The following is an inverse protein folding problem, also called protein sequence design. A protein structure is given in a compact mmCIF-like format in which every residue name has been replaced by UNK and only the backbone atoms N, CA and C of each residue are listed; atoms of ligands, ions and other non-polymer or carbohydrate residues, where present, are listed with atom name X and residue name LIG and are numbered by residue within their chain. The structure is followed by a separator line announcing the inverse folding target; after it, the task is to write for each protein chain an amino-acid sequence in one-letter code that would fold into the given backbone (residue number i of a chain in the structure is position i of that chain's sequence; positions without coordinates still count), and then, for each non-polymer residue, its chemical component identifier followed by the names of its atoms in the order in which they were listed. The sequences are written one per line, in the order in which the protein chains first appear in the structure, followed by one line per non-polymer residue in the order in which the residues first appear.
data_IF_503263293153
#
_entry.id   IF_503263293153
#
_cell.length_a   1.000
_cell.length_b   1.000
_cell.length_c   1.000
_cell.angle_alpha   90.00
_cell.angle_beta   90.00
_cell.angle_gamma   90.00
#
_symmetry.space_group_name_H-M   'P 1'
#
loop_
_entity.id
_entity.type
_entity.pdbx_description
1 polymer ?
#
# COMPACT_ATOMS: atom_id res chain seq x y z
N UNK A 1 18.58 29.37 18.97
CA UNK A 1 16.90 28.51 18.70
C UNK A 1 16.97 26.77 18.64
N UNK A 2 16.55 26.04 19.63
CA UNK A 2 16.66 24.89 19.57
C UNK A 2 15.71 24.16 18.17
N UNK A 3 16.19 23.27 17.19
CA UNK A 3 16.25 22.86 15.96
C UNK A 3 14.92 21.92 16.30
N UNK A 4 14.24 22.05 15.69
CA UNK A 4 13.11 21.29 15.12
C UNK A 4 13.49 19.60 14.92
N UNK A 5 13.34 18.47 14.97
CA UNK A 5 13.77 17.28 14.10
C UNK A 5 12.24 16.65 14.06
N UNK A 6 12.69 16.68 12.38
CA UNK A 6 11.04 16.02 11.20
C UNK A 6 11.22 14.82 10.90
N UNK A 7 10.46 14.25 10.67
CA UNK A 7 10.42 13.05 9.73
C UNK A 7 10.16 13.23 8.56
N UNK A 8 11.20 12.85 7.56
CA UNK A 8 10.95 13.08 5.93
C UNK A 8 10.38 11.63 5.42
N UNK A 9 8.70 11.27 5.42
CA UNK A 9 8.74 9.70 4.72
C UNK A 9 8.62 9.75 3.18
N UNK A 10 9.32 8.71 3.14
CA UNK A 10 9.72 9.02 1.55
C UNK A 10 9.35 7.08 1.58
N UNK A 11 9.26 6.58 0.21
CA UNK A 11 9.26 5.19 -0.57
C UNK A 11 7.76 4.83 -0.70
N UNK A 12 8.21 3.27 0.02
CA UNK A 12 7.08 2.57 -0.87
C UNK A 12 7.38 2.31 -2.25
N UNK A 13 6.32 0.71 -2.94
CA UNK A 13 7.03 0.47 -4.12
C UNK A 13 5.53 1.25 -5.19
N UNK A 14 6.19 2.64 -5.38
CA UNK A 14 5.16 3.06 -6.51
C UNK A 14 6.07 3.25 -7.73
N UNK A 15 5.47 3.36 -9.11
CA UNK A 15 5.71 3.45 -9.88
C UNK A 15 6.81 4.85 -9.77
N UNK A 16 6.25 6.07 -9.06
CA UNK A 16 6.79 7.08 -8.46
C UNK A 16 8.08 6.90 -7.70
N UNK A 17 8.14 6.33 -7.39
CA UNK A 17 9.46 5.62 -6.26
C UNK A 17 10.43 6.30 -6.30
N UNK A 18 10.54 6.32 -7.87
CA UNK A 18 12.05 7.63 -7.85
C UNK A 18 11.63 8.87 -7.90
N UNK A 19 10.60 9.43 -7.89
CA UNK A 19 9.80 10.94 -7.93
C UNK A 19 9.76 10.72 -6.44
N UNK A 20 9.45 10.03 -5.65
CA UNK A 20 9.53 10.29 -3.94
C UNK A 20 10.72 10.53 -3.77
N UNK A 21 11.84 9.63 -4.16
CA UNK A 21 13.15 9.61 -3.74
C UNK A 21 13.26 11.24 -4.21
N UNK A 22 13.16 11.85 -5.24
CA UNK A 22 13.38 12.94 -5.77
C UNK A 22 13.19 14.03 -4.53
N UNK A 23 11.58 13.91 -4.75
CA UNK A 23 11.08 14.90 -3.89
C UNK A 23 11.26 14.97 -2.41
N UNK A 24 11.88 14.02 -2.25
CA UNK A 24 12.42 13.82 -0.32
C UNK A 24 13.74 14.62 -0.25
N UNK A 25 14.77 14.12 -1.42
CA UNK A 25 16.08 15.36 -1.82
C UNK A 25 16.18 16.13 -2.28
N UNK A 26 14.89 17.02 -2.55
CA UNK A 26 15.08 18.14 -2.98
C UNK A 26 14.32 18.96 -1.60
N UNK A 27 13.80 18.15 -0.72
CA UNK A 27 12.86 18.81 0.30
C UNK A 27 14.32 18.69 1.16
N UNK A 28 15.19 17.65 0.97
CA UNK A 28 16.49 17.50 2.13
C UNK A 28 17.48 19.07 1.50
N UNK A 29 17.80 19.23 0.39
CA UNK A 29 18.56 19.88 -0.36
C UNK A 29 18.12 21.42 -0.08
N UNK A 30 17.44 22.10 0.50
CA UNK A 30 16.38 23.10 0.44
C UNK A 30 15.94 23.38 1.72
N UNK A 31 16.33 22.54 2.97
CA UNK A 31 15.61 22.87 3.79
C UNK A 31 17.17 23.68 4.90
N UNK A 32 16.35 24.59 5.79
CA UNK A 32 17.11 25.21 6.40
C UNK A 32 17.92 24.50 7.90
N UNK A 33 19.07 23.80 7.77
CA UNK A 33 19.52 23.48 8.37
C UNK A 33 20.30 23.88 9.58
N UNK A 34 19.79 25.14 10.26
CA UNK A 34 19.80 26.18 11.11
C UNK A 34 18.88 25.63 12.02
N UNK A 35 17.71 25.60 11.55
CA UNK A 35 16.31 25.08 12.29
C UNK A 35 15.58 23.49 12.09
N UNK A 36 16.35 22.94 11.54
CA UNK A 36 15.99 22.00 10.87
C UNK A 36 16.66 20.35 11.18
N UNK A 37 16.26 19.56 11.84
CA UNK A 37 16.92 18.10 12.22
C UNK A 37 15.88 16.89 11.37
N UNK A 38 16.12 16.52 10.16
CA UNK A 38 15.43 15.48 9.39
C UNK A 38 15.77 14.47 9.38
N UNK A 39 15.06 13.46 9.61
CA UNK A 39 14.95 11.80 9.60
C UNK A 39 14.47 11.80 8.65
N UNK A 40 14.95 10.56 8.11
CA UNK A 40 14.34 9.81 6.51
C UNK A 40 13.56 8.71 6.84
N UNK A 41 12.51 8.33 7.02
CA UNK A 41 11.45 7.05 7.17
C UNK A 41 10.88 6.03 5.82
N UNK A 42 11.51 5.36 5.82
CA UNK A 42 11.00 4.28 4.28
C UNK A 42 9.71 3.77 4.99
N UNK A 43 8.94 3.56 4.05
CA UNK A 43 8.08 2.76 3.83
C UNK A 43 7.71 1.41 3.19
N UNK A 44 7.07 0.12 3.54
CA UNK A 44 7.52 -1.56 3.05
C UNK A 44 6.30 -1.75 1.85
N UNK A 45 6.44 -2.33 0.90
CA UNK A 45 5.29 -2.38 0.13
C UNK A 45 5.66 -4.06 -0.39
N UNK A 46 5.61 -5.18 0.88
CA UNK A 46 5.78 -6.66 0.02
C UNK A 46 4.82 -7.41 -0.64
N UNK A 47 3.25 -6.54 -0.88
CA UNK A 47 2.24 -7.37 -1.97
C UNK A 47 2.60 -6.25 -3.05
N UNK A 48 3.27 -6.18 -3.48
CA UNK A 48 3.40 -5.13 -5.14
C UNK A 48 3.68 -6.38 -6.38
N UNK A 49 3.79 -6.04 -7.18
CA UNK A 49 4.19 -6.55 -9.02
C UNK A 49 3.85 -7.78 -9.07
N UNK A 50 2.18 -8.44 -8.60
CA UNK A 50 1.49 -9.54 -9.12
C UNK A 50 1.32 -10.24 -8.53
N UNK A 51 1.65 -9.79 -7.27
CA UNK A 51 2.00 -11.26 -5.95
C UNK A 51 0.79 -11.12 -5.73
N UNK A 52 -0.29 -10.29 -5.30
CA UNK A 52 -1.51 -9.95 -4.80
C UNK A 52 -2.79 -10.01 -6.09
N UNK A 53 -4.39 -10.19 -5.26
CA UNK A 53 -5.36 -10.38 -6.04
C UNK A 53 -6.45 -10.14 -4.88
N UNK A 54 -7.33 -9.49 -5.66
CA UNK A 54 -8.54 -8.62 -4.85
C UNK A 54 -9.24 -9.52 -5.49
N UNK A 55 -11.10 -9.41 -4.95
CA UNK A 55 -12.33 -9.73 -5.48
C UNK A 55 -12.84 -8.60 -5.68
N UNK A 56 -14.04 -8.35 -6.89
CA UNK A 56 -14.90 -7.44 -7.17
C UNK A 56 -15.52 -7.87 -7.71
N UNK A 57 -16.86 -7.79 -7.52
CA UNK A 57 -18.07 -8.39 -8.00
C UNK A 57 -18.35 -9.85 -8.20
N UNK A 58 -17.63 -10.45 -7.59
CA UNK A 58 -17.61 -11.97 -7.86
C UNK A 58 -16.70 -12.31 -8.97
N UNK A 59 -15.46 -11.55 -9.28
CA UNK A 59 -14.46 -11.89 -10.08
C UNK A 59 -13.16 -11.60 -9.00
N UNK A 60 -11.62 -12.81 -9.69
CA UNK A 60 -10.30 -12.09 -9.31
C UNK A 60 -10.34 -11.09 -9.88
N UNK A 61 -9.68 -10.57 -9.71
CA UNK A 61 -8.55 -9.51 -10.16
C UNK A 61 -7.43 -9.20 -10.08
N UNK A 62 -6.42 -9.15 -10.84
CA UNK A 62 -4.58 -9.76 -10.44
C UNK A 62 -4.56 -7.82 -9.76
N UNK A 63 -3.44 -7.77 -8.97
CA UNK A 63 -2.76 -6.29 -8.56
C UNK A 63 -1.49 -6.04 -9.35
N UNK A 64 -2.19 -5.51 -10.34
CA UNK A 64 -0.69 -4.99 -11.36
C UNK A 64 -0.28 -3.36 -11.09
N UNK A 65 1.25 -3.47 -11.01
CA UNK A 65 1.92 -2.57 -10.46
C UNK A 65 2.00 -2.21 -9.43
N UNK A 66 2.23 -1.13 -8.71
CA UNK A 66 3.27 -1.26 -7.55
C UNK A 66 1.75 -0.89 -6.28
N UNK A 67 2.10 -1.49 -5.26
CA UNK A 67 1.05 -0.69 -4.12
C UNK A 67 1.87 0.72 -3.39
N UNK A 68 1.08 1.51 -3.16
CA UNK A 68 1.12 2.90 -2.60
C UNK A 68 0.63 2.71 -1.22
N UNK A 69 0.86 4.00 -0.47
CA UNK A 69 0.56 4.32 0.88
C UNK A 69 -1.08 4.23 0.86
N UNK A 70 -1.89 4.63 -0.18
CA UNK A 70 -3.55 4.99 0.12
C UNK A 70 -3.79 4.54 -1.13
N UNK A 71 -3.16 4.01 -2.46
CA UNK A 71 -3.77 3.27 -3.33
C UNK A 71 -2.88 1.84 -4.27
N UNK A 72 -3.85 1.22 -4.86
CA UNK A 72 -3.44 0.23 -5.48
C UNK A 72 -3.89 0.14 -6.93
N UNK A 73 -3.63 -0.42 -7.96
CA UNK A 73 -3.83 -0.74 -9.13
C UNK A 73 -4.13 -2.03 -9.85
N UNK A 74 -5.57 -2.61 -10.13
CA UNK A 74 -5.98 -3.55 -10.34
C UNK A 74 -6.51 -3.63 -11.33
N UNK A 75 -6.03 -4.85 -12.46
CA UNK A 75 -6.58 -5.74 -14.30
C UNK A 75 -7.87 -5.41 -13.81
N UNK A 76 -9.04 -4.55 -14.67
CA UNK A 76 -9.64 -5.18 -14.80
C UNK A 76 -10.98 -5.22 -15.92
N UNK A 77 -9.77 -5.90 -16.64
CA UNK A 77 -9.86 -6.30 -18.21
C UNK A 77 -11.14 -7.17 -18.70
N UNK A 78 -11.02 -8.40 -17.96
CA UNK A 78 -12.02 -9.12 -17.94
C UNK A 78 -13.42 -9.00 -17.40
N UNK A 79 -13.35 -8.03 -16.35
CA UNK A 79 -14.49 -8.10 -15.02
C UNK A 79 -15.81 -7.53 -15.94
N UNK A 80 -17.06 -7.87 -15.71
CA UNK A 80 -17.94 -6.76 -16.10
C UNK A 80 -18.33 -6.02 -15.48
N UNK A 81 -18.73 -4.96 -15.94
CA UNK A 81 -19.29 -3.50 -14.91
C UNK A 81 -18.75 -3.24 -13.95
N UNK A 82 -17.51 -3.35 -13.83
CA UNK A 82 -16.97 -2.69 -12.62
C UNK A 82 -17.11 -0.91 -12.61
N UNK A 83 -17.33 -0.40 -11.47
CA UNK A 83 -17.69 0.60 -11.38
C UNK A 83 -17.33 1.57 -9.58
N UNK A 84 -17.51 2.77 -9.66
CA UNK A 84 -16.71 3.42 -8.56
C UNK A 84 -17.89 3.64 -7.62
N UNK A 85 -17.33 3.04 -6.45
CA UNK A 85 -17.95 2.47 -4.95
C UNK A 85 -18.55 0.79 -4.97
N UNK A 86 -17.97 0.32 -5.96
CA UNK A 86 -18.02 -0.97 -5.94
C UNK A 86 -16.86 -1.56 -4.70
N UNK A 87 -17.78 -3.00 -4.05
CA UNK A 87 -16.86 -3.33 -3.16
C UNK A 87 -15.35 -4.59 -3.37
N UNK A 88 -14.43 -4.30 -3.15
CA UNK A 88 -12.98 -4.71 -3.51
C UNK A 88 -12.59 -5.20 -1.97
N UNK A 89 -12.47 -6.92 -2.44
CA UNK A 89 -12.38 -8.08 -0.90
C UNK A 89 -11.11 -8.24 -1.29
N UNK A 90 -9.86 -7.96 0.12
CA UNK A 90 -8.54 -8.50 0.50
C UNK A 90 -8.79 -9.48 0.89
N UNK A 91 -9.05 -9.57 1.79
CA UNK A 91 -9.64 -10.78 2.87
C UNK A 91 -11.10 -11.32 2.80
N UNK A 92 -11.62 -12.32 2.48
CA UNK A 92 -13.26 -12.50 2.97
C UNK A 92 -13.50 -13.38 1.04
N UNK A 93 -14.65 -13.35 1.08
CA UNK A 93 -15.14 -13.98 0.35
C UNK A 93 -16.01 -12.94 -0.85
N UNK A 94 -16.23 -13.39 -1.88
CA UNK A 94 -16.86 -12.67 -3.17
C UNK A 94 -17.58 -13.52 -4.13
N UNK A 95 -18.82 -13.99 -4.20
CA UNK A 95 -19.16 -14.66 -5.24
C UNK A 95 -19.10 -16.38 -4.69
N UNK A 96 -17.83 -16.57 -6.00
CA UNK A 96 -17.62 -18.07 -5.79
C UNK A 96 -16.37 -18.12 -5.01
N UNK A 97 -15.50 -16.74 -5.24
CA UNK A 97 -14.39 -17.14 -4.93
C UNK A 97 -13.97 -16.55 -3.68
N UNK A 98 -12.90 -16.73 -2.79
CA UNK A 98 -12.34 -16.62 -1.42
C UNK A 98 -11.05 -16.20 -1.59
N UNK A 99 -10.62 -14.92 -1.04
CA UNK A 99 -8.76 -14.99 -0.68
C UNK A 99 -9.49 -15.24 0.95
N UNK A 100 -8.31 -15.87 1.69
CA UNK A 100 -8.16 -15.92 3.00
C UNK A 100 -6.48 -15.26 3.37
N UNK A 101 -6.53 -14.63 4.43
CA UNK A 101 -5.35 -13.71 5.29
C UNK A 101 -4.03 -14.98 4.92
N UNK A 102 -4.31 -16.12 4.97
CA UNK A 102 -3.02 -17.02 4.96
C UNK A 102 -2.55 -17.18 3.44
N UNK A 103 -3.37 -16.97 2.13
CA UNK A 103 -3.20 -16.21 0.59
C UNK A 103 -2.34 -15.37 0.66
N UNK A 104 -2.40 -14.39 1.39
CA UNK A 104 -2.00 -12.48 1.12
C UNK A 104 -0.78 -13.23 2.17
N UNK A 105 -0.80 -13.41 2.67
CA UNK A 105 0.33 -13.83 3.88
C UNK A 105 1.41 -14.53 2.60
N UNK A 106 1.08 -15.36 2.92
CA UNK A 106 2.62 -16.34 1.68
C UNK A 106 2.52 -15.07 0.48
N UNK A 107 1.32 -15.06 -0.70
CA UNK A 107 2.02 -14.12 -1.57
C UNK A 107 2.87 -12.94 -1.27
N UNK A 108 3.11 -12.23 0.36
CA UNK A 108 3.58 -11.39 0.85
C UNK A 108 5.12 -11.43 1.21
N UNK A 109 5.46 -13.17 0.93
CA UNK A 109 6.53 -13.74 1.96
C UNK A 109 6.53 -13.69 3.49
N UNK A 110 5.27 -13.39 3.97
CA UNK A 110 5.35 -13.61 5.60
C UNK A 110 4.08 -14.28 6.16
N UNK A 111 3.91 -14.31 7.30
CA UNK A 111 3.01 -15.28 8.13
C UNK A 111 1.70 -14.91 8.20
N UNK A 112 1.00 -15.26 8.43
CA UNK A 112 -0.78 -14.60 8.59
C UNK A 112 -0.83 -14.43 10.07
N UNK A 113 -0.46 -14.07 11.12
CA UNK A 113 -0.51 -13.38 12.32
C UNK A 113 0.74 -12.43 12.12
N UNK A 114 1.49 -12.05 11.41
CA UNK A 114 2.59 -10.77 10.83
C UNK A 114 1.45 -9.99 9.92
N UNK A 115 0.60 -10.69 8.70
CA UNK A 115 -0.01 -9.87 8.17
C UNK A 115 -1.80 -9.26 8.50
N UNK A 116 -1.83 -10.09 9.60
CA UNK A 116 -2.90 -9.61 10.60
C UNK A 116 -2.52 -8.59 11.58
N UNK A 117 -1.38 -8.56 12.38
CA UNK A 117 -1.42 -7.32 13.34
C UNK A 117 -0.95 -6.62 12.72
N UNK A 118 -0.20 -6.07 11.30
CA UNK A 118 0.34 -5.24 10.74
C UNK A 118 -1.05 -4.94 10.14
N UNK A 119 -2.02 -4.71 10.60
CA UNK A 119 -3.28 -3.70 9.65
C UNK A 119 -3.24 -2.85 11.06
N UNK A 120 -3.07 -1.74 9.97
CA UNK A 120 -3.08 -0.40 10.76
C UNK A 120 -4.96 0.16 11.32
N UNK A 121 -4.41 1.46 12.19
CA UNK A 121 -5.39 1.84 12.69
C UNK A 121 -6.07 2.69 11.81
N UNK A 122 -6.08 2.78 10.36
CA UNK A 122 -6.31 3.67 9.56
C UNK A 122 -8.14 2.86 9.07
N UNK A 123 -7.61 1.68 9.18
CA UNK A 123 -8.70 0.27 9.35
C UNK A 123 -9.99 0.73 10.31
N UNK A 124 -11.42 0.98 9.60
CA UNK A 124 -12.60 1.21 10.49
C UNK A 124 -13.32 -0.05 10.44
N UNK A 125 -13.17 -0.55 12.02
CA UNK A 125 -14.05 -1.92 12.28
C UNK A 125 -15.38 -1.37 12.58
N UNK A 126 -15.91 -2.05 11.90
CA UNK A 126 -17.67 -2.31 11.53
C UNK A 126 -18.00 -3.33 12.27
N UNK A 127 -18.30 -3.37 13.70
CA UNK A 127 -19.58 -4.10 14.48
C UNK A 127 -20.94 -4.51 14.35
#
# INVERSE_FOLDING_TARGET
MKRLKIAVLFGGCSPEYSVSLQSAAAVLQNMDSSKYEAVMVGIPCALSCNHGKVLINGYEAPIIGRICMDQMIVDITDLPDVKSGDIAVFIGKSGQYEITAYDLAEASGTITNELLSRLGSRLRMIV
#
